data_IF_111183004698
#
_entry.id   IF_111183004698
#
_cell.length_a   1.000
_cell.length_b   1.000
_cell.length_c   1.000
_cell.angle_alpha   90.00
_cell.angle_beta   90.00
_cell.angle_gamma   90.00
#
_symmetry.space_group_name_H-M   'P 1'
#
loop_
_entity.id
_entity.type
_entity.pdbx_description
1 polymer ?
#
# COMPACT_ATOMS: atom_id res chain seq x y z
N UNK A 1 -21.08 -12.73 9.18
CA UNK A 1 -20.23 -12.01 9.23
C UNK A 1 -18.95 -12.22 9.51
N UNK A 2 -18.30 -11.46 9.52
CA UNK A 2 -16.39 -12.05 8.98
C UNK A 2 -16.83 -10.45 9.86
N UNK A 3 -15.00 -10.60 10.36
CA UNK A 3 -14.62 -9.52 11.54
C UNK A 3 -13.94 -8.50 10.31
N UNK A 4 -14.08 -7.36 10.15
CA UNK A 4 -13.55 -6.32 8.96
C UNK A 4 -12.98 -5.52 9.45
N UNK A 5 -12.17 -4.70 8.56
CA UNK A 5 -10.87 -4.04 9.22
C UNK A 5 -10.76 -3.16 7.75
N UNK A 6 -10.26 -1.48 8.37
CA UNK A 6 -9.62 -0.48 7.27
C UNK A 6 -8.21 -0.95 7.30
N UNK A 7 -7.57 -0.78 6.13
CA UNK A 7 -6.33 -1.65 5.67
C UNK A 7 -5.54 -0.27 4.81
N UNK A 8 -3.84 -0.39 5.32
CA UNK A 8 -3.92 0.91 4.12
C UNK A 8 -2.33 0.72 4.57
N UNK A 9 -1.49 0.81 3.16
CA UNK A 9 0.33 0.60 3.45
C UNK A 9 0.21 1.65 2.15
N UNK A 10 1.73 1.81 2.44
CA UNK A 10 3.06 2.35 0.86
C UNK A 10 4.07 1.44 1.19
N UNK A 11 4.70 1.38 0.06
CA UNK A 11 5.93 0.87 -0.28
C UNK A 11 6.34 2.04 -1.11
N UNK A 12 7.77 1.77 -0.54
CA UNK A 12 8.79 3.31 -1.38
C UNK A 12 9.98 2.99 -1.84
N UNK A 13 10.37 3.49 -3.11
CA UNK A 13 11.65 3.42 -3.42
C UNK A 13 12.55 4.22 -3.45
N UNK A 14 14.10 4.47 -3.78
CA UNK A 14 14.71 5.59 -3.76
C UNK A 14 14.04 6.22 -5.16
N UNK A 15 13.85 5.44 -6.41
CA UNK A 15 13.22 6.42 -7.70
C UNK A 15 12.02 5.59 -8.10
N UNK A 16 11.93 6.25 -9.08
CA UNK A 16 10.81 5.90 -10.07
C UNK A 16 10.94 4.74 -10.86
N UNK A 17 11.92 4.81 -11.39
CA UNK A 17 12.47 3.42 -12.12
C UNK A 17 12.66 2.20 -11.10
N UNK A 18 13.18 2.45 -10.03
CA UNK A 18 12.87 1.56 -9.36
C UNK A 18 11.57 0.65 -9.18
N UNK A 19 10.90 1.61 -8.42
CA UNK A 19 9.51 1.31 -8.28
C UNK A 19 8.77 0.68 -9.77
N UNK A 20 9.15 1.17 -10.57
CA UNK A 20 8.52 0.38 -11.76
C UNK A 20 9.03 -0.85 -11.92
N UNK A 21 10.53 -1.15 -11.84
CA UNK A 21 10.74 -2.51 -12.20
C UNK A 21 10.75 -3.42 -10.93
N UNK A 22 10.26 -3.33 -9.80
CA UNK A 22 9.36 -3.92 -8.96
C UNK A 22 8.13 -4.07 -9.64
N UNK A 23 6.90 -3.20 -10.24
CA UNK A 23 5.98 -3.45 -10.74
C UNK A 23 6.24 -4.61 -12.02
N UNK A 24 7.18 -4.51 -12.80
CA UNK A 24 7.62 -5.35 -13.73
C UNK A 24 8.11 -6.49 -12.90
N UNK A 25 8.71 -6.87 -11.89
CA UNK A 25 9.19 -8.09 -11.69
C UNK A 25 7.66 -8.88 -10.91
N UNK A 26 7.19 -8.35 -10.79
CA UNK A 26 5.93 -8.45 -9.96
C UNK A 26 4.92 -9.24 -10.93
N UNK A 27 4.73 -8.62 -11.70
CA UNK A 27 4.22 -9.05 -12.90
C UNK A 27 4.69 -9.96 -13.22
N UNK A 28 5.85 -10.25 -13.56
CA UNK A 28 6.21 -11.46 -14.55
C UNK A 28 6.73 -12.95 -13.47
N UNK A 29 6.13 -12.88 -12.58
CA UNK A 29 6.36 -14.14 -11.71
C UNK A 29 4.79 -15.14 -12.23
N UNK A 30 4.37 -14.67 -12.57
CA UNK A 30 2.77 -14.81 -13.53
C UNK A 30 1.91 -15.80 -12.43
N UNK A 31 2.19 -14.88 -11.22
CA UNK A 31 0.86 -15.06 -10.06
C UNK A 31 -0.75 -14.28 -10.51
N UNK A 32 -1.22 -15.27 -10.32
CA UNK A 32 -2.84 -14.47 -10.75
C UNK A 32 -3.17 -13.58 -9.48
N UNK A 33 -2.80 -14.05 -7.81
CA UNK A 33 -2.77 -12.76 -6.59
C UNK A 33 -2.22 -12.01 -6.61
N UNK A 34 -0.93 -11.97 -6.85
CA UNK A 34 -0.07 -11.09 -6.89
C UNK A 34 -0.17 -9.87 -8.20
N UNK A 35 -0.54 -9.91 -9.20
CA UNK A 35 -1.19 -9.67 -10.35
C UNK A 35 -2.49 -8.56 -9.74
N UNK A 36 -3.12 -9.19 -9.38
CA UNK A 36 -4.36 -8.35 -8.68
C UNK A 36 -4.09 -7.37 -7.25
N UNK A 37 -3.56 -8.17 -6.50
CA UNK A 37 -2.70 -7.00 -5.49
C UNK A 37 -2.47 -5.69 -6.37
N UNK A 38 -1.46 -5.93 -7.55
CA UNK A 38 -0.63 -4.93 -7.91
C UNK A 38 -1.71 -3.92 -8.32
N UNK A 39 -2.61 -4.66 -9.22
CA UNK A 39 -3.61 -4.02 -9.96
C UNK A 39 -4.95 -3.33 -9.01
N UNK A 40 -4.89 -3.80 -7.84
CA UNK A 40 -5.54 -2.84 -6.65
C UNK A 40 -5.06 -1.33 -5.73
N UNK A 41 -3.47 -1.59 -6.57
CA UNK A 41 -2.92 -0.75 -5.91
C UNK A 41 -2.71 0.20 -6.50
N UNK A 42 -2.43 2.33 -6.17
CA UNK A 42 -2.13 3.29 -7.13
C UNK A 42 0.06 3.29 -7.26
N UNK A 43 -0.27 3.78 -8.46
CA UNK A 43 1.27 3.89 -8.36
C UNK A 43 1.01 4.60 -9.69
N UNK A 44 2.57 5.70 -10.34
CA UNK A 44 2.01 6.21 -11.34
C UNK A 44 2.04 7.55 -11.60
N UNK A 45 0.85 7.84 -10.53
CA UNK A 45 0.65 9.02 -10.48
C UNK A 45 1.23 10.13 -9.91
N UNK A 46 2.35 9.81 -9.37
CA UNK A 46 2.81 10.75 -8.72
C UNK A 46 4.35 10.72 -9.16
N UNK A 47 4.89 11.83 -8.59
CA UNK A 47 6.39 11.65 -8.78
C UNK A 47 7.00 11.24 -7.50
N UNK A 48 6.23 10.67 -6.63
CA UNK A 48 6.97 9.99 -5.76
C UNK A 48 7.15 8.35 -5.92
N UNK A 49 8.53 8.15 -5.89
CA UNK A 49 8.56 7.09 -6.05
C UNK A 49 7.77 5.26 -5.08
N UNK A 50 6.66 5.60 -4.63
CA UNK A 50 5.92 4.87 -4.02
C UNK A 50 4.52 4.08 -4.78
N UNK A 51 4.27 3.15 -4.06
CA UNK A 51 3.32 1.90 -4.33
C UNK A 51 2.25 2.30 -3.48
N UNK A 52 0.67 2.51 -3.24
CA UNK A 52 -0.12 2.67 -2.37
C UNK A 52 -1.04 1.82 -2.56
N UNK A 53 -1.88 1.20 -0.92
CA UNK A 53 -3.22 0.45 -1.21
C UNK A 53 -3.89 1.39 0.12
N UNK A 54 -5.26 0.99 -0.08
CA UNK A 54 -6.28 1.66 0.86
C UNK A 54 -7.59 1.01 0.47
N UNK A 55 -8.28 0.32 2.18
CA UNK A 55 -9.18 -0.26 1.73
C UNK A 55 -10.03 -0.30 2.90
N UNK A 56 -11.08 0.10 2.76
CA UNK A 56 -12.50 0.29 4.25
C UNK A 56 -13.18 -0.85 4.29
N UNK A 57 -13.75 -1.64 5.12
CA UNK A 57 -14.74 -2.59 5.66
C UNK A 57 -14.37 -3.19 4.80
N UNK A 58 -12.93 -4.05 5.27
CA UNK A 58 -12.74 -5.36 4.37
C UNK A 58 -12.68 -6.62 4.95
N UNK A 59 -12.72 -7.70 4.86
CA UNK A 59 -12.47 -8.88 5.46
C UNK A 59 -10.85 -8.96 5.05
N UNK A 60 -10.13 -8.77 5.93
CA UNK A 60 -8.62 -8.74 5.64
C UNK A 60 -8.23 -9.78 7.13
N UNK A 61 -8.21 -11.38 6.15
CA UNK A 61 -7.65 -12.50 7.04
C UNK A 61 -6.54 -13.00 6.35
N UNK A 62 -5.64 -13.14 7.58
CA UNK A 62 -4.12 -13.34 6.96
C UNK A 62 -3.69 -14.52 6.53
N UNK A 63 -4.73 -15.84 6.26
CA UNK A 63 -4.56 -16.84 5.36
C UNK A 63 -5.27 -16.94 4.35
N UNK A 64 -5.85 -15.68 3.95
CA UNK A 64 -6.91 -15.30 2.45
C UNK A 64 -5.54 -15.15 1.51
N UNK A 65 -5.93 -15.77 0.60
CA UNK A 65 -4.86 -15.50 -0.65
C UNK A 65 -4.57 -14.00 -1.29
N UNK A 66 -5.59 -13.24 -1.09
CA UNK A 66 -5.18 -11.83 -1.99
C UNK A 66 -4.65 -11.44 -0.40
N UNK A 67 -5.11 -11.31 0.30
CA UNK A 67 -4.14 -10.77 1.93
C UNK A 67 -2.84 -11.32 1.91
N UNK A 68 -2.57 -12.69 1.80
CA UNK A 68 -1.12 -12.54 1.20
C UNK A 68 -0.16 -12.30 0.13
N UNK A 69 -1.07 -11.87 -0.63
CA UNK A 69 -0.48 -11.28 -1.83
C UNK A 69 0.05 -9.55 -1.52
N UNK A 70 -0.86 -9.34 -0.96
CA UNK A 70 -0.46 -7.75 -0.39
C UNK A 70 0.92 -7.75 0.78
N UNK A 71 0.56 -8.68 1.24
CA UNK A 71 2.07 -9.33 2.01
C UNK A 71 3.33 -9.45 1.77
N UNK A 72 2.92 -10.09 0.70
CA UNK A 72 3.89 -10.52 0.01
C UNK A 72 5.05 -9.93 -1.14
N UNK A 73 3.95 -8.58 -1.64
CA UNK A 73 4.49 -7.45 -2.26
C UNK A 73 5.44 -6.27 -1.59
N UNK A 74 4.67 -6.40 -0.01
CA UNK A 74 5.55 -5.09 0.92
C UNK A 74 6.94 -6.39 1.34
N UNK A 75 6.63 -7.34 1.03
CA UNK A 75 7.72 -7.95 1.82
C UNK A 75 9.39 -8.26 0.91
N UNK A 76 8.55 -8.78 -0.15
CA UNK A 76 9.57 -8.72 -1.23
C UNK A 76 10.27 -7.27 -1.92
N UNK A 77 9.00 -5.84 -1.30
CA UNK A 77 10.22 -4.55 -1.91
C UNK A 77 11.18 -4.90 -0.84
N UNK A 78 10.88 -5.11 0.39
CA UNK A 78 12.28 -5.05 1.17
C UNK A 78 13.34 -6.00 0.60
N UNK A 79 13.16 -7.29 0.36
CA UNK A 79 13.71 -8.39 0.43
C UNK A 79 14.87 -8.24 -0.93
N UNK A 80 14.45 -7.59 -1.71
CA UNK A 80 14.91 -7.93 -2.96
C UNK A 80 15.50 -6.16 -3.34
N UNK A 81 15.03 -5.11 -2.68
CA UNK A 81 15.40 -3.77 -2.94
C UNK A 81 15.64 -3.27 -1.86
N UNK A 82 16.30 -3.62 -0.59
CA UNK A 82 16.53 -3.04 0.38
C UNK A 82 17.57 -1.90 0.00
N UNK A 83 18.38 -2.30 -1.32
CA UNK A 83 19.71 -1.21 -1.34
C UNK A 83 18.99 0.13 -2.10
N UNK A 84 17.88 -0.48 -3.05
CA UNK A 84 17.69 0.45 -3.48
C UNK A 84 16.68 1.60 -2.96
N UNK A 85 16.34 1.52 -1.57
CA UNK A 85 15.39 2.42 -0.56
C UNK A 85 13.88 1.48 -0.23
N UNK A 86 13.45 0.02 -1.10
CA UNK A 86 12.73 -1.19 -0.67
C UNK A 86 12.10 -0.34 1.04
N UNK A 87 11.24 -0.12 1.04
CA UNK A 87 10.68 -0.26 2.79
C UNK A 87 8.95 0.28 2.45
N UNK A 88 8.05 -0.31 3.90
CA UNK A 88 7.24 -0.04 3.88
C UNK A 88 6.41 0.20 5.09
N UNK A 89 5.37 0.47 4.93
CA UNK A 89 4.41 0.69 6.37
C UNK A 89 3.27 0.17 6.25
N UNK A 90 2.77 -0.95 6.69
CA UNK A 90 1.53 -1.11 6.93
C UNK A 90 0.24 -0.49 8.00
N UNK A 91 -1.14 -0.46 8.29
CA UNK A 91 -1.50 -0.11 9.37
C UNK A 91 -2.93 -0.93 9.23
N UNK A 92 -3.21 -1.19 10.09
CA UNK A 92 -4.70 -1.75 10.09
C UNK A 92 -5.86 -1.69 11.32
N UNK A 93 -6.90 -1.40 10.92
CA UNK A 93 -7.68 -1.29 12.33
C UNK A 93 -9.26 -1.78 12.35
N UNK A 94 -9.02 -2.88 13.10
CA UNK A 94 -10.44 -3.99 13.27
C UNK A 94 -11.65 -2.93 13.57
N UNK A 95 -12.62 -3.55 13.35
CA UNK A 95 -13.97 -3.07 13.79
C UNK A 95 -14.02 -3.29 15.15
N UNK A 96 -13.39 -3.43 15.97
CA UNK A 96 -13.50 -3.49 17.46
C UNK A 96 -12.27 -2.58 17.73
N UNK A 97 -11.52 -1.87 17.17
CA UNK A 97 -10.66 -0.66 17.44
C UNK A 97 -9.67 -1.58 17.15
N UNK A 98 -8.82 -2.12 17.19
CA UNK A 98 -7.64 -2.88 17.36
C UNK A 98 -6.82 -2.77 16.00
N UNK A 99 -5.71 -2.14 16.57
CA UNK A 99 -4.87 -1.38 15.66
C UNK A 99 -3.44 -1.89 15.26
N UNK A 100 -3.34 -2.53 14.21
CA UNK A 100 -2.08 -3.07 13.68
C UNK A 100 -1.07 -2.52 13.06
N UNK A 101 0.26 -2.43 13.30
CA UNK A 101 1.50 -1.01 12.55
C UNK A 101 2.09 -2.43 12.02
N UNK A 102 2.82 -2.98 11.10
CA UNK A 102 4.15 -3.15 10.42
C UNK A 102 5.06 -2.39 9.54
N UNK A 103 6.13 -2.31 9.60
CA UNK A 103 6.46 -1.66 9.11
C UNK A 103 8.17 -1.75 8.77
N UNK A 104 8.93 -2.03 7.77
CA UNK A 104 10.32 -1.75 7.84
C UNK A 104 10.19 -0.89 7.21
N UNK A 105 10.80 0.50 8.08
CA UNK A 105 11.01 1.78 7.44
C UNK A 105 11.73 2.70 8.52
N UNK A 106 13.24 2.16 8.34
CA UNK A 106 14.62 2.66 9.31
C UNK A 106 14.67 4.28 9.72
N UNK A 107 14.21 4.47 8.61
CA UNK A 107 14.34 6.04 8.64
C UNK A 107 12.99 7.10 9.05
N UNK A 108 11.92 6.22 9.00
CA UNK A 108 10.89 6.82 9.65
C UNK A 108 9.98 7.51 8.24
N UNK A 109 10.49 7.58 7.39
CA UNK A 109 10.33 8.49 6.16
C UNK A 109 8.54 8.20 5.96
N UNK A 110 8.02 6.80 6.30
CA UNK A 110 6.82 6.57 5.79
C UNK A 110 5.61 7.37 6.51
N UNK A 111 6.01 7.45 7.59
CA UNK A 111 5.31 8.10 8.79
C UNK A 111 4.72 9.51 8.09
N UNK A 112 5.07 10.03 7.34
CA UNK A 112 4.51 11.15 6.48
C UNK A 112 3.19 10.82 5.65
N UNK A 113 3.50 9.70 5.36
CA UNK A 113 2.05 9.13 4.49
C UNK A 113 0.96 8.57 5.04
N UNK A 114 1.49 8.01 6.19
CA UNK A 114 0.34 6.88 6.86
C UNK A 114 0.46 6.89 8.34
N UNK A 115 -0.81 7.38 9.31
CA UNK A 115 -0.67 7.61 10.05
C UNK A 115 -2.08 6.98 10.73
N UNK A 116 -1.94 6.62 12.52
CA UNK A 116 -3.28 5.96 12.96
C UNK A 116 -3.43 7.28 14.23
N UNK A 117 -5.25 7.39 14.23
CA UNK A 117 -5.89 8.18 15.61
C UNK A 117 -6.78 7.88 15.62
N UNK A 118 -7.59 6.36 15.78
CA UNK A 118 -8.45 5.68 15.85
C UNK A 118 -8.82 5.64 14.44
N UNK A 119 -8.20 5.94 13.17
CA UNK A 119 -8.67 5.89 12.05
C UNK A 119 -7.22 6.20 11.50
N UNK A 120 -7.71 5.27 10.05
CA UNK A 120 -6.16 5.60 9.29
C UNK A 120 -6.52 6.72 8.69
N UNK A 121 -5.34 7.83 8.77
CA UNK A 121 -5.23 8.83 8.34
C UNK A 121 -4.17 9.07 7.13
N UNK A 122 -4.10 9.00 5.99
CA UNK A 122 -3.34 9.03 4.58
C UNK A 122 -3.29 10.38 4.10
N UNK A 123 -1.89 10.77 3.68
CA UNK A 123 -1.76 11.38 2.60
C UNK A 123 -1.50 11.33 1.49
N UNK A 124 -1.64 10.16 0.73
CA UNK A 124 -1.56 9.45 -0.38
C UNK A 124 -1.81 10.40 -1.32
N UNK A 125 -1.38 10.63 -2.46
CA UNK A 125 -2.10 11.30 -3.70
C UNK A 125 -2.58 10.69 -4.63
N UNK A 126 -3.80 10.85 -4.90
CA UNK A 126 -4.67 9.69 -5.46
C UNK A 126 -5.08 9.81 -6.80
N UNK A 127 -5.45 9.19 -8.02
CA UNK A 127 -5.54 9.08 -9.10
C UNK A 127 -6.17 10.78 -9.32
N UNK A 128 -6.09 11.61 -10.31
CA UNK A 128 -7.14 12.68 -10.88
C UNK A 128 -7.80 12.30 -10.92
N UNK A 129 -9.23 13.12 -10.88
CA UNK A 129 -10.45 12.67 -11.59
C UNK A 129 -11.16 13.76 -12.09
N UNK A 130 -12.07 13.60 -12.40
CA UNK A 130 -12.92 14.87 -12.95
C UNK A 130 -13.69 15.30 -11.75
N UNK A 131 -14.48 14.67 -10.61
CA UNK A 131 -14.83 14.82 -9.64
C UNK A 131 -13.92 15.43 -8.91
N UNK A 132 -13.31 15.28 -8.66
CA UNK A 132 -12.62 15.52 -7.45
C UNK A 132 -11.89 17.41 -7.68
N UNK A 133 -11.76 17.20 -8.93
CA UNK A 133 -11.22 18.61 -9.56
C UNK A 133 -12.60 19.62 -9.52
N UNK A 134 -14.01 19.26 -10.17
CA UNK A 134 -15.32 19.62 -10.04
C UNK A 134 -15.54 20.08 -8.96
N UNK A 135 -15.36 19.24 -8.12
CA UNK A 135 -15.92 19.54 -6.92
C UNK A 135 -15.70 20.62 -5.90
N UNK A 136 -14.20 20.23 -6.49
CA UNK A 136 -13.92 21.38 -5.47
C UNK A 136 -14.47 22.37 -6.03
N UNK A 137 -15.30 22.64 -6.76
CA UNK A 137 -15.19 23.15 -6.89
C UNK A 137 -16.59 23.76 -7.18
N UNK A 138 -16.38 23.34 -6.38
CA UNK A 138 -17.44 23.03 -6.08
C UNK A 138 -17.80 23.35 -5.60
#
# INVERSE_FOLDING_TARGET
MGYRSDVAYVIKFNDIETRDNFVTLMLAKNDAQLTQAINECEYGYTKDPIITFEATDVKWYSDFDDVKAHHALMHDAVEIYKEKGGKYRFISIGEDGAEECDEDDDDGDLYDYITTRHEINTAFPHIPTEDSTLTTQE
#
